data_IF_018841276466
#
_entry.id   IF_018841276466
#
_cell.length_a   1.000
_cell.length_b   1.000
_cell.length_c   1.000
_cell.angle_alpha   90.00
_cell.angle_beta   90.00
_cell.angle_gamma   90.00
#
_symmetry.space_group_name_H-M   'P 1'
#
loop_
_entity.id
_entity.type
_entity.pdbx_description
1 polymer ?
#
# COMPACT_ATOMS: atom_id res chain seq x y z
N UNK A 1 5.39 -14.44 -16.02
CA UNK A 1 5.86 -15.79 -17.12
C UNK A 1 6.99 -16.31 -16.21
N UNK A 2 7.96 -16.52 -15.98
CA UNK A 2 9.18 -16.99 -15.67
C UNK A 2 8.80 -18.00 -14.47
N UNK A 3 7.94 -18.04 -13.51
CA UNK A 3 7.47 -18.58 -12.35
C UNK A 3 6.81 -19.65 -12.86
N UNK A 4 5.60 -19.86 -13.91
CA UNK A 4 5.09 -20.70 -14.39
C UNK A 4 6.27 -22.06 -15.18
N UNK A 5 6.78 -21.96 -15.76
CA UNK A 5 8.11 -22.77 -16.44
C UNK A 5 8.54 -23.27 -15.58
N UNK A 6 9.07 -22.77 -13.90
CA UNK A 6 9.69 -23.53 -13.10
C UNK A 6 8.91 -24.86 -12.71
N UNK A 7 7.79 -24.60 -12.27
CA UNK A 7 7.29 -25.36 -11.83
C UNK A 7 6.72 -27.11 -12.77
N UNK A 8 6.28 -26.28 -13.73
CA UNK A 8 6.06 -27.23 -15.56
C UNK A 8 7.45 -28.20 -15.24
N UNK A 9 8.56 -27.41 -15.35
CA UNK A 9 10.15 -28.39 -14.97
C UNK A 9 10.22 -28.78 -14.20
N UNK A 10 9.40 -28.67 -12.71
CA UNK A 10 9.41 -29.43 -11.92
C UNK A 10 8.95 -30.73 -11.75
N UNK A 11 7.34 -30.30 -12.17
CA UNK A 11 6.29 -31.36 -12.28
C UNK A 11 7.27 -32.79 -13.26
N UNK A 12 7.60 -31.57 -14.35
CA UNK A 12 8.22 -33.25 -15.37
C UNK A 12 9.04 -33.94 -15.06
N UNK A 13 10.35 -33.17 -14.12
CA UNK A 13 11.50 -33.96 -13.79
C UNK A 13 10.87 -34.96 -12.15
N UNK A 14 9.64 -34.69 -11.95
CA UNK A 14 9.49 -35.56 -10.89
C UNK A 14 8.45 -36.51 -11.42
N UNK A 15 7.92 -36.61 -12.03
CA UNK A 15 7.30 -37.56 -12.98
C UNK A 15 8.08 -38.10 -13.86
N UNK A 16 9.40 -37.95 -14.18
CA UNK A 16 10.32 -38.62 -14.65
C UNK A 16 11.21 -39.35 -13.78
N UNK A 17 11.45 -38.73 -12.78
CA UNK A 17 12.08 -39.44 -11.63
C UNK A 17 11.18 -40.60 -10.78
N UNK A 18 10.10 -40.38 -10.85
CA UNK A 18 8.89 -41.44 -10.41
C UNK A 18 8.87 -42.78 -11.48
N UNK A 19 9.13 -42.51 -13.00
CA UNK A 19 9.31 -43.71 -13.70
C UNK A 19 10.13 -43.99 -13.88
N UNK A 20 11.97 -43.64 -13.27
CA UNK A 20 12.53 -44.20 -13.12
C UNK A 20 12.63 -45.18 -11.96
N UNK A 21 12.30 -44.35 -10.99
CA UNK A 21 11.70 -45.55 -9.93
C UNK A 21 11.08 -47.10 -9.82
N UNK A 22 10.11 -46.53 -11.06
CA UNK A 22 9.18 -47.85 -11.41
C UNK A 22 10.01 -48.90 -12.25
N UNK A 23 10.79 -48.79 -12.49
CA UNK A 23 12.03 -49.41 -13.26
C UNK A 23 13.00 -50.52 -12.28
N UNK A 24 13.41 -50.19 -10.93
CA UNK A 24 14.32 -50.34 -10.59
C UNK A 24 13.58 -51.54 -9.27
N UNK A 25 14.02 -52.60 -8.63
CA UNK A 25 13.92 -53.79 -7.80
C UNK A 25 13.04 -53.30 -6.93
N UNK A 26 12.23 -54.52 -6.67
CA UNK A 26 10.49 -54.09 -5.53
C UNK A 26 11.15 -53.81 -4.51
N UNK A 27 12.61 -53.94 -3.78
CA UNK A 27 12.81 -53.65 -1.91
C UNK A 27 13.41 -52.76 -2.21
N UNK A 28 13.67 -51.57 -3.41
CA UNK A 28 14.15 -50.44 -3.03
C UNK A 28 13.32 -49.61 -2.81
N UNK A 29 12.27 -49.54 -4.38
CA UNK A 29 10.87 -49.06 -4.65
C UNK A 29 10.41 -48.26 -4.05
N UNK A 30 9.73 -49.03 -2.62
CA UNK A 30 9.15 -48.45 -1.60
C UNK A 30 9.32 -47.06 -0.96
N UNK A 31 10.83 -47.39 -0.55
CA UNK A 31 11.28 -45.90 0.24
C UNK A 31 11.50 -44.94 -0.87
N UNK A 32 12.10 -44.82 -1.98
CA UNK A 32 11.95 -43.91 -2.69
C UNK A 32 10.63 -43.56 -2.93
N UNK A 33 9.63 -44.05 -3.62
CA UNK A 33 8.51 -43.44 -3.59
C UNK A 33 7.91 -43.18 -2.36
N UNK A 34 8.32 -43.61 -1.51
CA UNK A 34 7.37 -42.48 -0.18
C UNK A 34 8.56 -41.53 -0.20
N UNK A 35 9.69 -41.66 -0.19
CA UNK A 35 10.40 -39.90 0.02
C UNK A 35 9.82 -39.32 -1.06
N UNK A 36 9.83 -39.62 -2.21
CA UNK A 36 8.86 -38.91 -3.66
C UNK A 36 7.90 -38.07 -3.21
N UNK A 37 7.05 -39.45 -3.08
CA UNK A 37 5.73 -38.57 -2.71
C UNK A 37 5.48 -37.29 -1.53
N UNK A 38 6.70 -37.69 -0.24
CA UNK A 38 6.84 -36.30 0.91
C UNK A 38 7.07 -35.29 0.32
N UNK A 39 8.31 -35.17 -0.52
CA UNK A 39 9.50 -34.10 -1.08
C UNK A 39 8.05 -33.27 -1.79
N UNK A 40 7.39 -33.97 -2.64
CA UNK A 40 6.23 -33.32 -3.75
C UNK A 40 4.90 -32.74 -2.62
N UNK A 41 4.68 -33.38 -1.50
CA UNK A 41 3.74 -32.99 -0.40
C UNK A 41 4.02 -31.71 0.30
N UNK A 42 5.50 -31.60 0.41
CA UNK A 42 6.01 -30.33 1.03
C UNK A 42 6.62 -29.18 0.59
N UNK A 43 6.95 -29.73 -1.06
CA UNK A 43 6.40 -28.71 -2.07
C UNK A 43 5.52 -27.82 -2.38
N UNK A 44 4.60 -28.47 -2.11
CA UNK A 44 3.01 -28.44 -2.68
C UNK A 44 2.44 -27.32 -1.24
N UNK A 45 2.78 -27.69 -0.42
CA UNK A 45 2.59 -27.05 1.17
C UNK A 45 3.55 -25.61 1.32
N UNK A 46 4.44 -25.33 0.64
CA UNK A 46 5.68 -24.29 0.79
C UNK A 46 4.78 -23.77 -0.40
N UNK A 47 4.52 -24.04 -1.25
CA UNK A 47 3.91 -23.23 -2.78
C UNK A 47 2.82 -22.14 -1.79
N UNK A 48 1.95 -22.98 -1.29
CA UNK A 48 0.84 -22.22 -0.89
C UNK A 48 0.68 -21.50 0.37
N UNK A 49 1.63 -21.30 0.91
CA UNK A 49 2.57 -20.76 1.74
C UNK A 49 2.92 -19.29 1.35
N UNK A 50 3.78 -19.82 0.23
CA UNK A 50 4.21 -18.30 -0.72
C UNK A 50 3.34 -17.83 -1.02
N UNK A 51 2.55 -18.48 -2.14
CA UNK A 51 1.21 -17.98 -2.21
C UNK A 51 0.68 -16.56 -1.66
N UNK A 52 0.25 -17.47 -0.53
CA UNK A 52 -0.45 -16.53 0.46
C UNK A 52 0.18 -15.84 1.51
N UNK A 53 1.46 -15.87 1.48
CA UNK A 53 2.48 -14.51 1.84
C UNK A 53 2.40 -13.23 0.69
N UNK A 54 2.23 -13.59 -0.46
CA UNK A 54 2.24 -12.94 -1.50
C UNK A 54 1.04 -12.13 -1.44
N UNK A 55 0.10 -13.08 -1.68
CA UNK A 55 -1.42 -12.01 -1.24
C UNK A 55 -1.53 -10.76 -0.59
N UNK A 56 -0.75 -11.27 1.23
CA UNK A 56 -0.60 -10.78 2.36
C UNK A 56 0.21 -9.55 1.68
N UNK A 57 1.42 -9.60 1.24
CA UNK A 57 2.55 -8.16 0.54
C UNK A 57 1.43 -7.60 -0.16
N UNK A 58 0.71 -7.93 -1.45
CA UNK A 58 -0.37 -7.21 -1.89
C UNK A 58 -1.45 -6.51 -1.55
N UNK A 59 -1.96 -7.11 -0.55
CA UNK A 59 -2.73 -6.21 0.66
C UNK A 59 -2.31 -5.07 1.14
N UNK A 60 -1.44 -5.73 1.92
CA UNK A 60 -0.26 -4.18 2.55
C UNK A 60 -0.17 -3.42 1.69
N UNK A 61 0.44 -3.75 0.61
CA UNK A 61 0.92 -2.44 -0.62
C UNK A 61 0.00 -1.84 -0.89
N UNK A 62 -1.30 -2.27 -0.66
CA UNK A 62 -2.79 -1.35 -1.59
C UNK A 62 -2.96 -0.99 -0.09
N UNK A 63 -3.01 -1.22 1.25
CA UNK A 63 -3.58 -0.41 2.45
C UNK A 63 -2.67 0.45 2.48
N UNK A 64 -1.41 0.62 2.39
CA UNK A 64 -0.29 1.66 2.34
C UNK A 64 -0.55 2.68 1.49
N UNK A 65 -1.04 2.36 0.11
CA UNK A 65 -1.21 3.57 -0.79
C UNK A 65 -2.51 3.76 -0.24
N UNK A 66 -3.42 3.14 0.09
CA UNK A 66 -4.63 4.19 1.17
C UNK A 66 -4.06 5.46 2.23
N UNK A 67 -3.08 4.49 3.06
CA UNK A 67 -2.96 5.35 4.55
C UNK A 67 -2.26 7.05 4.10
N UNK A 68 -1.35 6.78 2.84
CA UNK A 68 -0.64 7.50 2.39
C UNK A 68 -1.79 8.68 1.71
N UNK A 69 -2.66 8.27 0.85
CA UNK A 69 -3.34 8.88 0.36
C UNK A 69 -4.33 9.96 1.25
N UNK A 70 -5.23 8.78 1.85
CA UNK A 70 -5.58 9.53 3.08
C UNK A 70 -4.48 10.70 4.02
N UNK A 71 -3.57 10.52 3.89
CA UNK A 71 -2.61 11.69 4.62
C UNK A 71 -2.42 12.73 4.14
N UNK A 72 -2.24 12.54 2.78
CA UNK A 72 -2.20 13.98 1.58
C UNK A 72 -3.78 14.14 1.92
N UNK A 73 -4.69 13.90 1.52
CA UNK A 73 -5.76 14.67 1.51
C UNK A 73 -6.34 15.65 3.03
N UNK A 74 -5.85 15.04 3.83
CA UNK A 74 -6.10 15.77 5.51
C UNK A 74 -4.64 16.68 5.77
N UNK A 75 -3.60 16.21 5.58
CA UNK A 75 -2.86 17.45 5.00
C UNK A 75 -3.16 18.86 4.01
N UNK A 76 -3.83 18.34 3.42
CA UNK A 76 -4.15 19.49 1.89
C UNK A 76 -5.22 20.61 2.87
N UNK A 77 -6.00 19.67 3.95
CA UNK A 77 -7.41 19.78 3.98
C UNK A 77 -7.03 20.86 5.48
N UNK A 78 -6.23 20.23 6.06
CA UNK A 78 -5.90 21.27 7.06
C UNK A 78 -4.72 22.70 6.84
N UNK A 79 -4.10 22.15 5.47
CA UNK A 79 -3.29 23.66 4.49
C UNK A 79 -4.17 25.09 4.06
N UNK A 80 -4.99 24.27 3.52
CA UNK A 80 -6.38 25.31 2.99
C UNK A 80 -7.19 25.95 4.32
N UNK A 81 -7.92 24.98 5.30
CA UNK A 81 -8.41 25.74 6.18
C UNK A 81 -7.54 26.70 6.89
N UNK A 82 -5.80 26.60 7.60
CA UNK A 82 -4.96 27.46 8.15
C UNK A 82 -5.12 29.08 7.20
N UNK A 83 -5.13 28.53 5.56
CA UNK A 83 -4.96 30.17 4.81
C UNK A 83 -6.82 30.65 4.79
N UNK A 84 -7.15 29.90 4.88
CA UNK A 84 -9.35 30.83 5.10
C UNK A 84 -9.03 31.22 6.44
N UNK A 85 -8.29 30.78 7.42
CA UNK A 85 -8.68 31.70 9.16
C UNK A 85 -7.55 32.74 8.93
N UNK A 86 -6.37 32.92 7.89
CA UNK A 86 -5.48 33.78 7.52
C UNK A 86 -6.32 34.98 7.33
N UNK A 87 -7.01 34.65 6.16
CA UNK A 87 -7.81 35.43 5.22
C UNK A 87 -8.76 36.65 6.34
N UNK A 88 -9.45 35.47 7.17
CA UNK A 88 -10.46 35.80 7.64
C UNK A 88 -10.08 36.89 8.80
N UNK A 89 -8.79 36.79 9.48
CA UNK A 89 -7.93 37.54 10.52
C UNK A 89 -7.59 38.69 9.34
N UNK A 90 -7.49 39.03 8.39
CA UNK A 90 -6.85 39.99 8.06
C UNK A 90 -7.79 41.25 7.18
N UNK A 91 -9.37 40.87 7.05
CA UNK A 91 -10.43 41.84 6.67
C UNK A 91 -10.17 43.25 7.65
N UNK A 92 -9.89 44.18 7.45
CA UNK A 92 -9.51 45.05 8.47
C UNK A 92 -11.34 45.57 8.59
N UNK A 93 -11.56 45.69 9.57
CA UNK A 93 -13.03 46.27 10.58
C UNK A 93 -12.90 47.19 9.55
N UNK A 94 -13.75 47.56 8.72
CA UNK A 94 -14.13 48.72 7.94
C UNK A 94 -14.16 50.17 9.00
N UNK A 95 -12.47 50.74 9.33
CA UNK A 95 -12.00 51.88 9.98
C UNK A 95 -13.40 52.73 10.42
N UNK A 96 -13.60 52.58 11.79
CA UNK A 96 -14.98 53.45 12.34
C UNK A 96 -13.77 54.97 12.26
N UNK A 97 -13.50 55.86 10.98
CA UNK A 97 -12.96 57.14 10.81
C UNK A 97 -14.25 57.95 10.86
N UNK A 98 -14.79 57.96 12.19
CA UNK A 98 -15.67 59.19 12.19
C UNK A 98 -14.74 60.11 12.33
N UNK A 99 -14.17 60.99 11.24
CA UNK A 99 -13.83 62.52 11.63
C UNK A 99 -13.69 63.09 12.27
N UNK A 100 -13.00 63.45 13.34
CA UNK A 100 -12.76 64.64 14.17
C UNK A 100 -12.82 65.92 12.97
N UNK A 101 -14.31 66.47 12.52
CA UNK A 101 -14.42 67.50 12.15
C UNK A 101 -13.96 68.18 12.88
N UNK A 102 -12.33 68.94 12.71
CA UNK A 102 -12.15 70.48 13.85
C UNK A 102 -12.70 71.48 12.76
N UNK A 103 -13.64 71.74 13.87
CA UNK A 103 -14.37 73.25 13.90
C UNK A 103 -13.22 74.21 14.45
N UNK A 104 -12.67 74.83 13.74
CA UNK A 104 -11.36 76.01 13.98
C UNK A 104 -12.81 76.95 13.79
N UNK A 105 -13.29 77.24 15.38
CA UNK A 105 -14.00 78.41 15.05
C UNK A 105 -13.38 79.85 14.69
N UNK A 106 -12.99 79.61 13.18
CA UNK A 106 -12.43 81.23 12.68
C UNK A 106 -13.26 82.42 12.05
N UNK A 107 -12.83 83.52 13.32
CA UNK A 107 -13.90 85.04 13.02
C UNK A 107 -15.33 84.68 11.99
N UNK A 108 -15.71 85.28 13.30
CA UNK A 108 -17.46 86.15 12.72
C UNK A 108 -17.31 87.39 13.67
N UNK A 109 -16.49 88.41 12.86
CA UNK A 109 -16.23 89.36 12.39
C UNK A 109 -18.12 90.10 12.40
N UNK A 110 -18.65 90.53 12.82
CA UNK A 110 -19.17 92.11 12.85
C UNK A 110 -19.96 92.23 14.34
#
# INVERSE_FOLDING_TARGET
>A
MEQTNFHSEFQTKLADLMKEISTLPKTERTKLADLAGKTQQKHTELKKTVDGLQESLDYLRLSIKYLVFDLEATRRENSYLRKVIEEEDQTPEPGNDLGSDDFSSGDLNF
#
